data_IF_054157020759
#
_entry.id   IF_054157020759
#
_cell.length_a   1.000
_cell.length_b   1.000
_cell.length_c   1.000
_cell.angle_alpha   90.00
_cell.angle_beta   90.00
_cell.angle_gamma   90.00
#
_symmetry.space_group_name_H-M   'P 1'
#
loop_
_entity.id
_entity.type
_entity.pdbx_description
1 polymer ?
#
# COMPACT_ATOMS: atom_id res chain seq x y z
N UNK A 1 70.93 -37.46 23.12
CA UNK A 1 69.81 -36.95 22.16
C UNK A 1 68.61 -38.11 21.45
N UNK A 2 67.64 -37.79 22.56
CA UNK A 2 66.47 -38.69 22.11
C UNK A 2 65.25 -37.81 21.15
N UNK A 3 65.53 -38.56 19.66
CA UNK A 3 64.32 -37.17 18.96
C UNK A 3 62.51 -37.71 19.42
N UNK A 4 62.16 -36.70 19.43
CA UNK A 4 60.82 -36.59 19.80
C UNK A 4 59.84 -36.57 18.59
N UNK A 5 59.51 -37.69 18.76
CA UNK A 5 58.27 -36.91 17.32
C UNK A 5 56.56 -36.89 17.17
N UNK A 6 56.23 -35.71 17.24
CA UNK A 6 55.19 -34.85 17.00
C UNK A 6 54.19 -35.37 16.07
N UNK A 7 53.00 -36.40 16.72
CA UNK A 7 52.08 -36.50 15.75
C UNK A 7 51.28 -35.23 15.67
N UNK A 8 50.95 -35.01 14.66
CA UNK A 8 50.10 -34.18 13.88
C UNK A 8 48.64 -34.29 13.89
N UNK A 9 47.42 -33.90 14.95
CA UNK A 9 46.01 -34.85 14.52
C UNK A 9 45.28 -33.40 13.79
N UNK A 10 45.08 -34.10 12.43
CA UNK A 10 44.37 -33.07 11.86
C UNK A 10 43.06 -33.04 12.31
N UNK A 11 42.04 -32.00 13.09
CA UNK A 11 40.63 -32.26 13.57
C UNK A 11 39.98 -31.76 11.59
N UNK A 12 39.35 -32.90 11.81
CA UNK A 12 38.49 -32.65 10.18
C UNK A 12 37.45 -31.98 10.96
N UNK A 13 37.14 -30.25 11.04
CA UNK A 13 35.99 -29.92 11.15
C UNK A 13 34.72 -29.90 10.22
N UNK A 14 33.55 -31.23 10.31
CA UNK A 14 32.86 -31.65 9.56
C UNK A 14 32.23 -29.86 9.34
N UNK A 15 31.74 -29.24 8.77
CA UNK A 15 30.44 -28.08 8.66
C UNK A 15 29.83 -28.41 8.32
N UNK A 16 28.39 -28.96 8.97
CA UNK A 16 26.92 -29.08 8.66
C UNK A 16 26.58 -27.82 8.23
N UNK A 17 26.02 -28.49 6.75
CA UNK A 17 25.33 -27.58 5.79
C UNK A 17 23.67 -27.79 6.52
N UNK A 18 23.00 -26.88 7.21
CA UNK A 18 21.79 -27.14 7.04
C UNK A 18 20.79 -26.31 5.98
N UNK A 19 20.35 -27.27 5.12
CA UNK A 19 19.51 -27.44 4.04
C UNK A 19 18.61 -26.65 4.28
N UNK A 20 18.01 -25.31 4.05
CA UNK A 20 17.01 -25.17 4.49
C UNK A 20 15.78 -25.98 3.51
N UNK A 21 14.86 -26.55 4.64
CA UNK A 21 13.84 -26.61 4.40
C UNK A 21 12.49 -26.22 3.51
N UNK A 22 11.76 -26.03 2.81
CA UNK A 22 10.62 -25.67 1.99
C UNK A 22 9.52 -25.46 3.64
N UNK A 23 8.72 -24.87 3.52
CA UNK A 23 7.89 -24.75 4.34
C UNK A 23 6.77 -24.65 3.60
N UNK A 24 5.36 -25.39 3.59
CA UNK A 24 4.64 -25.60 2.60
C UNK A 24 3.22 -24.65 3.54
N UNK A 25 3.03 -23.70 3.23
CA UNK A 25 2.07 -22.52 3.54
C UNK A 25 0.54 -22.30 1.85
N UNK A 26 0.07 -21.84 2.69
CA UNK A 26 -1.59 -21.50 2.04
C UNK A 26 -2.03 -19.83 2.62
N UNK A 27 -2.05 -19.24 1.66
CA UNK A 27 -3.21 -17.69 1.55
C UNK A 27 -4.36 -18.08 1.13
N UNK A 28 -5.38 -17.57 1.90
CA UNK A 28 -6.92 -17.86 1.27
C UNK A 28 -7.71 -16.08 1.19
N UNK A 29 -8.40 -15.69 0.30
CA UNK A 29 -8.86 -14.07 0.16
C UNK A 29 -9.82 -14.81 0.40
N UNK A 30 -10.22 -15.57 0.37
CA UNK A 30 -11.87 -15.84 -0.10
C UNK A 30 -12.33 -15.43 -1.29
N UNK A 31 -13.85 -16.18 -1.38
CA UNK A 31 -14.27 -15.92 -3.02
C UNK A 31 -14.15 -14.90 -3.65
N UNK A 32 -13.96 -14.64 -4.64
CA UNK A 32 -13.86 -13.40 -5.44
C UNK A 32 -12.69 -12.52 -4.84
N UNK A 33 -11.63 -12.71 -4.29
CA UNK A 33 -11.11 -11.90 -3.35
C UNK A 33 -11.77 -10.89 -2.56
N UNK A 34 -12.33 -11.08 -1.91
CA UNK A 34 -12.94 -10.77 -0.65
C UNK A 34 -12.57 -9.84 0.26
N UNK A 35 -11.59 -10.23 0.54
CA UNK A 35 -10.43 -10.15 1.94
C UNK A 35 -9.21 -9.41 1.43
N UNK A 36 -8.37 -9.32 2.12
CA UNK A 36 -7.46 -8.22 2.27
C UNK A 36 -6.42 -9.48 3.58
N UNK A 37 -5.26 -9.74 3.10
CA UNK A 37 -4.51 -11.08 3.94
C UNK A 37 -2.98 -10.24 4.14
N UNK A 38 -2.99 -9.77 5.36
CA UNK A 38 -1.49 -9.98 5.67
C UNK A 38 -1.01 -11.07 6.15
N UNK A 39 0.07 -11.29 5.53
CA UNK A 39 1.16 -12.28 5.40
C UNK A 39 2.79 -11.79 5.92
N UNK A 40 3.20 -12.54 7.32
CA UNK A 40 4.57 -12.42 7.84
C UNK A 40 5.31 -13.30 7.06
N UNK A 41 6.30 -13.54 6.45
CA UNK A 41 7.67 -14.72 6.23
C UNK A 41 7.89 -15.41 7.68
N UNK A 42 7.95 -15.18 8.82
CA UNK A 42 8.08 -16.01 9.76
C UNK A 42 6.51 -16.62 10.35
N UNK A 43 5.79 -16.04 10.64
CA UNK A 43 4.48 -16.24 10.78
C UNK A 43 3.55 -16.71 10.42
N UNK A 44 3.18 -16.85 8.95
CA UNK A 44 2.33 -16.85 8.10
C UNK A 44 1.08 -15.95 7.72
N UNK A 45 -0.32 -16.44 7.68
CA UNK A 45 -0.94 -15.58 7.47
C UNK A 45 -1.21 -14.43 8.92
N UNK A 46 -1.28 -13.51 9.31
CA UNK A 46 -1.43 -12.74 10.44
C UNK A 46 -2.91 -11.81 10.99
N UNK A 47 -3.15 -11.38 9.97
CA UNK A 47 -4.67 -11.13 9.66
C UNK A 47 -4.98 -10.89 8.29
N UNK A 48 -6.31 -11.32 8.64
CA UNK A 48 -7.85 -11.38 7.18
C UNK A 48 -8.50 -10.27 7.57
N UNK A 49 -8.79 -9.63 6.65
CA UNK A 49 -9.94 -8.51 6.87
C UNK A 49 -10.60 -8.41 5.45
N UNK A 50 -12.11 -7.93 5.51
CA UNK A 50 -13.00 -7.74 4.04
C UNK A 50 -12.37 -6.95 3.59
N UNK A 51 -12.17 -6.45 2.50
CA UNK A 51 -11.60 -5.31 1.92
C UNK A 51 -12.16 -4.06 0.95
N UNK A 52 -13.90 -4.57 1.36
CA UNK A 52 -15.15 -3.64 0.82
C UNK A 52 -15.56 -2.47 2.19
N UNK A 53 -14.68 -2.96 3.34
CA UNK A 53 -14.97 -1.66 4.41
C UNK A 53 -14.63 -0.41 4.52
N UNK A 54 -13.46 0.06 3.56
CA UNK A 54 -13.29 1.54 3.42
C UNK A 54 -13.09 1.72 2.32
N UNK A 55 -12.74 2.95 1.83
CA UNK A 55 -12.75 3.88 0.61
C UNK A 55 -11.78 4.69 0.88
N UNK A 56 -10.91 5.63 1.20
CA UNK A 56 -9.64 6.05 1.86
C UNK A 56 -9.20 5.63 3.03
N UNK A 57 -7.54 6.03 2.75
CA UNK A 57 -7.29 5.65 4.16
C UNK A 57 -5.64 6.72 4.33
N UNK A 58 -5.31 7.68 5.23
CA UNK A 58 -4.29 8.51 5.73
C UNK A 58 -3.04 7.62 6.08
N UNK A 59 -2.57 8.35 5.91
CA UNK A 59 -0.78 7.92 6.31
C UNK A 59 -0.47 8.04 7.65
N UNK A 60 -0.82 7.12 8.86
CA UNK A 60 -0.48 7.58 10.05
C UNK A 60 0.82 7.27 10.42
N UNK A 61 2.16 6.26 9.47
CA UNK A 61 3.56 6.20 9.96
C UNK A 61 4.34 7.13 9.00
N UNK A 62 4.93 8.20 9.85
CA UNK A 62 6.28 8.91 9.58
C UNK A 62 6.77 8.59 8.92
N UNK A 63 7.07 7.48 7.64
CA UNK A 63 8.41 6.78 7.29
C UNK A 63 8.66 7.81 6.45
N UNK A 64 10.54 8.22 7.05
CA UNK A 64 11.37 9.54 6.79
C UNK A 64 10.68 11.05 6.80
N UNK A 65 11.18 11.03 8.23
CA UNK A 65 10.75 12.79 9.20
C UNK A 65 9.51 13.38 8.52
N UNK A 66 9.36 14.47 8.94
CA UNK A 66 7.53 15.10 8.75
C UNK A 66 7.75 15.58 7.43
N UNK A 67 8.74 14.89 6.65
CA UNK A 67 8.66 15.73 4.91
C UNK A 67 8.96 14.52 3.97
N UNK A 68 8.79 13.23 4.31
CA UNK A 68 8.48 12.56 2.71
C UNK A 68 7.58 12.55 2.28
N UNK A 69 6.33 12.10 2.58
CA UNK A 69 5.03 11.92 1.91
C UNK A 69 4.04 11.85 3.19
N UNK A 70 2.89 12.75 2.89
CA UNK A 70 1.49 12.85 3.09
C UNK A 70 0.35 12.32 2.52
N UNK A 71 0.38 10.58 2.53
CA UNK A 71 -0.13 9.81 1.58
C UNK A 71 -1.60 9.73 1.51
N UNK A 72 -2.59 9.64 0.92
CA UNK A 72 -4.13 9.12 0.98
C UNK A 72 -4.01 8.11 -0.24
N UNK A 73 -4.44 7.29 0.53
CA UNK A 73 -4.98 5.93 -0.67
C UNK A 73 -6.41 6.06 -0.89
N UNK A 74 -6.78 5.37 -2.00
CA UNK A 74 -8.11 4.87 -2.59
C UNK A 74 -8.33 3.72 -2.65
N UNK A 75 -9.50 3.29 -2.22
CA UNK A 75 -9.43 1.78 -2.88
C UNK A 75 -10.39 1.25 -4.21
N UNK A 76 -9.33 1.88 -5.34
CA UNK A 76 -10.12 1.94 -6.67
C UNK A 76 -10.06 0.26 -6.75
N UNK A 77 -9.81 -0.34 -6.96
CA UNK A 77 -9.54 -1.70 -7.24
C UNK A 77 -11.54 -2.81 -6.74
N UNK A 78 -12.01 -2.06 -5.62
CA UNK A 78 -12.98 -2.87 -4.95
C UNK A 78 -14.15 -1.88 -4.46
N UNK A 79 -15.05 -1.53 -4.37
CA UNK A 79 -16.55 -0.99 -4.52
C UNK A 79 -16.31 0.11 -5.61
N UNK A 80 -15.34 0.00 -6.75
CA UNK A 80 -15.35 1.03 -7.60
C UNK A 80 -15.16 2.48 -7.19
N UNK A 81 -14.09 3.12 -6.33
CA UNK A 81 -13.68 4.19 -5.97
C UNK A 81 -12.68 5.19 -6.81
N UNK A 82 -13.31 6.45 -7.09
CA UNK A 82 -13.05 7.26 -7.89
C UNK A 82 -12.65 8.15 -7.54
N UNK A 83 -11.59 8.94 -7.56
CA UNK A 83 -10.93 10.28 -6.98
C UNK A 83 -10.73 11.38 -7.86
N UNK A 84 -11.24 12.05 -8.06
CA UNK A 84 -10.84 13.49 -8.65
C UNK A 84 -10.43 14.69 -8.58
N UNK A 85 -9.75 15.49 -9.07
CA UNK A 85 -9.63 16.77 -7.99
C UNK A 85 -10.39 17.52 -8.76
N UNK A 86 -11.37 18.73 -8.38
CA UNK A 86 -12.02 19.65 -9.26
C UNK A 86 -11.09 20.56 -9.46
N UNK A 87 -9.67 20.82 -9.11
CA UNK A 87 -8.92 22.37 -9.57
C UNK A 87 -9.56 23.31 -9.07
N UNK A 88 -10.55 23.39 -7.69
CA UNK A 88 -10.84 24.34 -7.21
C UNK A 88 -10.59 24.85 -5.62
N UNK A 89 -10.55 26.14 -5.47
CA UNK A 89 -10.04 26.47 -3.68
C UNK A 89 -10.85 25.76 -2.81
N UNK A 90 -10.83 25.20 -2.38
CA UNK A 90 -11.00 24.22 -1.31
C UNK A 90 -12.08 25.49 -0.31
N UNK A 91 -10.99 26.62 0.57
CA UNK A 91 -11.39 27.61 0.77
C UNK A 91 -13.02 28.49 -0.03
N UNK A 92 -12.46 29.20 -0.66
CA UNK A 92 -13.46 29.66 -1.64
C UNK A 92 -14.87 29.02 -2.12
N UNK A 93 -14.81 27.82 -2.55
CA UNK A 93 -16.02 26.82 -3.32
C UNK A 93 -16.23 25.51 -1.84
N UNK A 94 -15.62 25.14 -1.19
CA UNK A 94 -16.32 24.13 -0.85
C UNK A 94 -18.11 24.06 -0.33
N UNK A 95 -18.55 25.23 0.38
CA UNK A 95 -19.79 25.49 1.26
C UNK A 95 -20.59 25.30 0.00
N UNK A 96 -20.21 25.85 -1.17
CA UNK A 96 -21.29 26.54 -2.26
C UNK A 96 -20.87 25.65 -3.43
N UNK A 97 -20.06 24.59 -3.30
CA UNK A 97 -20.11 23.51 -4.77
C UNK A 97 -20.88 22.88 -5.04
N UNK A 98 -21.81 23.01 -6.25
CA UNK A 98 -22.40 21.97 -6.97
C UNK A 98 -22.29 21.06 -7.98
N UNK A 99 -23.16 20.43 -8.17
CA UNK A 99 -23.28 19.20 -9.25
C UNK A 99 -22.32 19.85 -10.65
N UNK A 100 -22.97 21.07 -10.85
CA UNK A 100 -22.64 21.51 -12.11
C UNK A 100 -21.14 22.23 -12.12
N UNK A 101 -20.38 22.28 -10.91
CA UNK A 101 -19.34 22.47 -10.99
C UNK A 101 -18.47 21.67 -11.72
N UNK A 102 -18.60 20.19 -11.01
CA UNK A 102 -18.14 19.01 -11.76
C UNK A 102 -17.88 18.70 -12.86
N UNK A 103 -18.39 19.39 -13.90
CA UNK A 103 -18.88 18.86 -15.42
C UNK A 103 -17.35 19.47 -16.24
N UNK A 104 -17.15 18.18 -16.91
CA UNK A 104 -15.82 17.45 -17.60
C UNK A 104 -14.43 17.69 -16.63
N UNK A 105 -14.71 17.22 -15.59
CA UNK A 105 -13.59 17.45 -14.31
C UNK A 105 -13.65 15.82 -14.15
N UNK A 106 -14.56 14.99 -14.43
CA UNK A 106 -14.76 13.70 -13.53
C UNK A 106 -14.68 12.09 -14.52
N UNK A 107 -14.44 12.83 -15.92
CA UNK A 107 -13.85 11.49 -16.71
C UNK A 107 -13.18 11.09 -16.38
N UNK A 108 -12.86 10.00 -17.20
CA UNK A 108 -12.13 8.67 -16.58
C UNK A 108 -10.66 8.84 -16.77
N UNK A 109 -10.35 9.96 -17.66
CA UNK A 109 -9.10 10.06 -18.08
C UNK A 109 -8.70 11.25 -16.84
N UNK A 110 -9.58 12.02 -16.16
CA UNK A 110 -8.89 12.62 -15.05
C UNK A 110 -9.21 11.85 -13.98
N UNK A 111 -9.15 10.45 -14.01
CA UNK A 111 -9.24 9.98 -12.63
C UNK A 111 -7.87 9.98 -12.20
N UNK A 112 -8.08 10.00 -10.69
CA UNK A 112 -6.41 10.41 -9.80
C UNK A 112 -6.25 8.59 -9.35
N UNK A 113 -5.17 8.22 -9.82
CA UNK A 113 -5.36 6.56 -9.78
C UNK A 113 -3.32 6.87 -8.69
N UNK A 114 -3.42 5.94 -7.50
CA UNK A 114 -2.35 6.12 -6.50
C UNK A 114 -1.17 5.50 -7.12
N UNK A 115 -0.41 5.54 -6.68
CA UNK A 115 0.82 4.49 -7.41
C UNK A 115 0.76 3.07 -6.94
N UNK A 116 1.17 1.87 -7.70
CA UNK A 116 1.16 0.88 -7.33
C UNK A 116 2.70 0.51 -7.10
N UNK A 117 3.25 1.27 -7.20
CA UNK A 117 4.82 0.96 -7.03
C UNK A 117 5.42 1.67 -5.44
N UNK A 118 4.76 2.77 -5.00
CA UNK A 118 5.27 2.85 -3.31
C UNK A 118 3.96 3.59 -2.58
N UNK A 119 3.71 2.97 -1.48
CA UNK A 119 3.08 3.39 -0.55
C UNK A 119 2.41 5.14 -0.51
N UNK A 120 3.86 5.93 -0.68
CA UNK A 120 4.14 7.77 -0.48
C UNK A 120 3.11 8.05 -1.35
N UNK A 121 2.68 7.69 -2.44
CA UNK A 121 2.14 8.25 -3.68
C UNK A 121 0.58 7.42 -3.97
N UNK A 122 -0.47 7.89 -2.79
CA UNK A 122 -1.44 7.80 -3.07
C UNK A 122 -2.68 8.90 -4.12
N UNK A 123 -3.73 8.43 -3.92
CA UNK A 123 -4.50 9.16 -5.34
C UNK A 123 -4.48 10.85 -5.22
N UNK A 124 -4.81 11.15 -3.76
CA UNK A 124 -5.09 12.70 -3.47
C UNK A 124 -3.66 13.42 -3.75
N UNK A 125 -2.35 12.84 -3.86
CA UNK A 125 -0.73 13.04 -4.21
C UNK A 125 -0.42 13.44 -5.53
N UNK A 126 -1.64 12.65 -6.61
CA UNK A 126 -1.49 12.95 -8.24
C UNK A 126 -0.91 14.15 -8.68
N UNK A 127 -1.84 15.15 -8.48
CA UNK A 127 -1.81 16.61 -8.47
C UNK A 127 -0.67 17.41 -8.21
N UNK A 128 0.38 16.76 -7.42
CA UNK A 128 1.91 17.78 -6.88
C UNK A 128 2.05 18.22 -7.80
N UNK A 129 2.24 19.89 -7.79
CA UNK A 129 3.19 20.18 -8.71
C UNK A 129 4.30 19.73 -8.04
N UNK A 130 5.52 19.17 -9.39
CA UNK A 130 6.77 19.11 -9.33
C UNK A 130 7.91 20.16 -9.27
N UNK A 131 7.55 20.93 -9.16
CA UNK A 131 8.17 22.50 -9.08
C UNK A 131 8.70 22.66 -7.65
N UNK A 132 7.51 22.76 -6.99
CA UNK A 132 7.20 22.78 -5.75
C UNK A 132 7.77 21.70 -4.58
N UNK A 133 8.71 22.18 -4.00
CA UNK A 133 8.86 20.89 -2.90
C UNK A 133 8.13 20.75 -1.90
N UNK A 134 7.47 22.06 -1.49
CA UNK A 134 6.51 21.96 -0.76
C UNK A 134 5.13 21.83 -0.83
N UNK A 135 4.59 21.14 -2.27
CA UNK A 135 3.68 21.08 -2.58
C UNK A 135 3.19 19.18 -2.25
N UNK A 136 2.42 18.39 -2.11
CA UNK A 136 1.90 16.99 -1.76
C UNK A 136 0.65 16.48 -2.39
N UNK A 137 -0.13 17.41 -3.37
CA UNK A 137 -0.83 17.46 -4.16
C UNK A 137 -2.54 17.74 -3.42
N UNK A 138 -2.76 17.33 -2.32
CA UNK A 138 -3.69 17.90 -1.83
C UNK A 138 -3.78 19.23 -0.89
N UNK A 139 -2.37 18.99 -0.55
CA UNK A 139 -2.21 20.67 0.30
C UNK A 139 -0.41 21.08 0.51
N UNK A 140 -0.70 22.01 0.64
CA UNK A 140 0.81 22.87 0.82
C UNK A 140 1.38 22.34 2.38
N UNK A 141 2.86 22.50 2.60
CA UNK A 141 3.38 22.69 3.33
C UNK A 141 3.44 23.72 4.05
N UNK A 142 3.07 24.49 5.28
CA UNK A 142 3.63 25.72 5.99
C UNK A 142 4.04 25.71 6.93
N UNK A 143 5.34 26.27 6.50
CA UNK A 143 6.73 26.60 6.90
C UNK A 143 6.70 26.90 8.65
N UNK A 144 5.82 27.79 8.57
CA UNK A 144 5.44 28.81 9.43
C UNK A 144 4.72 27.97 10.81
N UNK A 145 3.93 26.98 10.75
CA UNK A 145 2.79 25.60 11.61
C UNK A 145 3.81 24.79 10.97
N UNK A 146 4.72 24.53 10.17
CA UNK A 146 4.95 22.82 9.88
C UNK A 146 3.98 21.97 10.33
N UNK A 147 2.75 22.71 9.35
CA UNK A 147 1.48 21.46 8.98
C UNK A 147 1.67 21.80 7.45
N UNK A 148 0.76 20.42 7.26
CA UNK A 148 0.32 21.04 5.48
C UNK A 148 -1.49 21.32 5.60
N UNK A 149 -1.35 22.42 5.31
CA UNK A 149 -3.15 22.79 4.93
C UNK A 149 -3.30 22.57 3.58
N UNK A 150 -4.37 21.86 2.99
CA UNK A 150 -4.65 21.64 2.39
C UNK A 150 -5.92 22.65 1.26
N UNK A 151 -5.59 23.17 0.10
CA UNK A 151 -6.20 24.02 -0.64
C UNK A 151 -7.06 23.68 -2.26
N UNK A 152 -7.52 22.18 -1.87
CA UNK A 152 -8.07 21.63 -3.55
C UNK A 152 -9.03 20.57 -2.55
N UNK A 153 -10.48 20.66 -3.45
CA UNK A 153 -11.66 20.03 -3.35
C UNK A 153 -11.42 19.06 -4.05
N UNK A 154 -12.09 17.75 -4.06
CA UNK A 154 -11.60 16.51 -4.24
C UNK A 154 -13.13 16.12 -4.38
N UNK A 155 -14.01 14.98 -5.45
CA UNK A 155 -14.30 13.80 -5.60
C UNK A 155 -14.29 12.63 -5.39
N UNK A 156 -14.97 12.28 -4.97
CA UNK A 156 -14.50 10.84 -4.53
C UNK A 156 -15.67 9.89 -4.87
N UNK A 157 -16.04 9.37 -6.02
CA UNK A 157 -17.25 8.67 -6.35
C UNK A 157 -17.11 6.76 -5.61
N UNK A 158 -17.75 6.55 -5.74
CA UNK A 158 -18.31 4.99 -4.83
C UNK A 158 -19.50 4.26 -5.52
N UNK A 159 -19.35 3.32 -6.52
CA UNK A 159 -20.38 2.75 -7.35
C UNK A 159 -20.23 3.66 -8.56
N UNK A 160 -21.71 3.80 -8.41
CA UNK A 160 -22.40 4.55 -10.03
C UNK A 160 -23.04 5.77 -9.26
N UNK A 161 -23.69 5.86 -8.02
CA UNK A 161 -24.71 7.03 -7.83
C UNK A 161 -24.20 7.73 -6.62
N UNK A 162 -23.69 7.39 -5.78
CA UNK A 162 -22.91 8.23 -4.86
C UNK A 162 -21.64 8.73 -4.96
N UNK A 163 -21.24 10.35 -4.33
CA UNK A 163 -20.21 11.46 -4.19
C UNK A 163 -20.22 11.98 -3.35
N UNK A 164 -19.13 12.01 -2.67
CA UNK A 164 -18.80 12.77 -1.99
C UNK A 164 -17.18 13.57 -2.27
N UNK A 165 -18.19 15.36 -1.45
CA UNK A 165 -17.28 16.06 -1.66
C UNK A 165 -15.91 15.74 -0.41
N UNK A 166 -15.07 16.01 -0.86
CA UNK A 166 -13.71 15.76 0.26
C UNK A 166 -12.67 17.30 0.46
N UNK A 167 -12.59 17.79 1.22
CA UNK A 167 -11.18 19.09 1.91
C UNK A 167 -10.69 17.93 2.84
N UNK A 168 -9.36 17.66 2.38
CA UNK A 168 -8.45 17.69 3.35
C UNK A 168 -7.88 18.94 3.85
N UNK A 169 -8.63 19.36 5.25
CA UNK A 169 -7.99 20.91 5.41
C UNK A 169 -7.00 20.83 6.08
N UNK A 170 -6.11 19.91 6.91
CA UNK A 170 -5.42 19.75 8.01
C UNK A 170 -4.40 18.42 8.03
N UNK A 171 -3.45 18.69 8.05
CA UNK A 171 -1.96 17.48 8.81
C UNK A 171 -0.92 17.97 9.23
N UNK A 172 -1.25 17.56 10.43
CA UNK A 172 -0.26 18.26 11.19
C UNK A 172 0.80 16.99 11.51
N UNK A 173 1.97 17.71 11.27
CA UNK A 173 3.15 16.41 10.85
C UNK A 173 4.02 16.12 11.70
N UNK A 174 4.01 16.87 12.85
CA UNK A 174 5.04 16.94 14.10
C UNK A 174 4.32 17.48 15.18
N UNK A 175 4.67 16.94 16.67
CA UNK A 175 5.64 15.96 16.94
C UNK A 175 4.77 14.48 16.55
N UNK A 176 5.78 13.36 15.89
CA UNK A 176 5.00 12.10 15.82
C UNK A 176 3.87 12.11 16.15
N UNK A 177 3.75 11.38 17.37
CA UNK A 177 2.81 11.44 18.29
C UNK A 177 1.53 11.76 17.71
N UNK A 178 1.59 13.16 17.75
CA UNK A 178 0.38 14.53 17.27
C UNK A 178 0.14 14.47 16.08
N UNK A 179 0.84 13.55 15.12
CA UNK A 179 0.04 13.48 13.56
C UNK A 179 -1.45 12.76 13.80
N UNK A 180 -2.38 14.34 13.09
CA UNK A 180 -3.69 13.86 12.84
C UNK A 180 -4.31 14.41 11.47
N UNK A 181 -4.85 14.10 11.05
CA UNK A 181 -5.76 14.86 9.83
C UNK A 181 -6.84 15.19 10.10
N UNK A 182 -7.17 16.31 9.84
CA UNK A 182 -8.45 16.85 9.60
C UNK A 182 -9.21 16.93 8.45
N UNK A 183 -10.47 16.38 7.56
CA UNK A 183 -11.25 16.16 6.65
C UNK A 183 -12.19 16.69 6.70
N UNK A 184 -12.95 17.14 5.51
CA UNK A 184 -14.21 17.83 5.93
C UNK A 184 -14.88 16.97 4.42
N UNK A 185 -16.22 16.68 4.72
CA UNK A 185 -16.30 15.50 3.86
C UNK A 185 -18.14 15.87 4.00
N UNK A 186 -18.84 15.95 2.27
CA UNK A 186 -20.06 16.43 2.67
C UNK A 186 -20.65 15.64 0.94
N UNK A 187 -21.74 15.62 0.88
CA UNK A 187 -22.78 15.58 -0.16
C UNK A 187 -23.10 16.62 -1.15
N UNK A 188 -23.22 16.33 -2.28
CA UNK A 188 -24.08 17.34 -2.70
C UNK A 188 -25.58 17.85 -2.09
N UNK A 189 -26.08 16.84 -1.76
CA UNK A 189 -27.52 17.97 -0.92
C UNK A 189 -27.36 18.24 0.01
N UNK A 190 -26.11 18.39 0.86
CA UNK A 190 -25.76 18.97 2.72
C UNK A 190 -26.20 18.00 3.20
N UNK A 191 -27.02 17.22 3.42
CA UNK A 191 -27.52 16.39 4.34
C UNK A 191 -26.58 15.35 5.27
N UNK A 192 -25.40 15.46 4.99
CA UNK A 192 -23.88 14.75 5.33
C UNK A 192 -22.67 15.69 5.25
N UNK A 193 -22.95 16.76 5.66
CA UNK A 193 -21.14 17.49 5.55
C UNK A 193 -20.73 17.25 7.08
N UNK A 194 -19.60 17.08 7.30
CA UNK A 194 -19.03 16.58 8.89
C UNK A 194 -17.66 16.76 8.33
N UNK A 195 -17.12 16.94 9.76
CA UNK A 195 -15.64 16.85 10.06
C UNK A 195 -15.08 16.00 10.72
N UNK A 196 -14.26 14.84 9.90
CA UNK A 196 -13.55 14.37 10.54
C UNK A 196 -11.73 14.49 11.28
N UNK A 197 -11.72 14.45 12.52
CA UNK A 197 -10.36 14.10 12.90
C UNK A 197 -9.99 13.29 12.98
N UNK A 198 -8.78 12.48 12.26
CA UNK A 198 -8.21 11.13 12.28
C UNK A 198 -6.44 11.29 13.09
N UNK A 199 -6.73 11.52 14.39
CA UNK A 199 -5.72 10.98 15.27
C UNK A 199 -4.67 9.48 15.37
N UNK A 200 -3.39 9.87 15.08
CA UNK A 200 -2.41 9.06 15.24
C UNK A 200 -2.46 8.28 16.56
N UNK A 201 -2.74 9.14 17.78
CA UNK A 201 -2.51 9.06 18.97
C UNK A 201 -3.07 9.54 19.90
N UNK A 202 -5.01 8.98 19.59
CA UNK A 202 -5.73 9.72 21.15
C UNK A 202 -6.99 8.95 20.64
N UNK A 203 -7.42 8.15 22.36
CA UNK A 203 -8.66 7.22 22.46
C UNK A 203 -9.74 8.30 21.68
N UNK A 204 -10.42 7.28 20.84
CA UNK A 204 -10.45 5.77 20.97
C UNK A 204 -9.31 5.45 19.76
N UNK A 205 -8.86 5.71 19.51
CA UNK A 205 -7.68 5.75 18.56
C UNK A 205 -6.46 5.56 18.59
N UNK A 206 -5.53 4.91 18.34
CA UNK A 206 -4.36 4.31 18.12
C UNK A 206 -3.84 3.78 16.94
N UNK A 207 -3.10 4.79 16.37
CA UNK A 207 -2.24 3.98 14.95
C UNK A 207 -0.65 4.33 15.19
N UNK A 208 -0.47 4.25 16.09
CA UNK A 208 1.22 4.07 16.45
C UNK A 208 2.06 3.63 15.98
N UNK A 209 1.26 1.87 15.11
CA UNK A 209 1.85 0.88 15.18
C UNK A 209 1.63 0.59 13.57
N UNK A 210 0.96 1.33 13.17
CA UNK A 210 -0.11 1.22 11.95
C UNK A 210 0.46 1.93 10.76
N UNK A 211 0.90 1.72 9.59
CA UNK A 211 1.01 2.60 8.24
C UNK A 211 -0.11 3.43 8.01
N UNK A 212 -1.08 3.19 7.94
CA UNK A 212 -2.24 3.93 7.20
C UNK A 212 -4.04 3.61 8.66
N UNK A 213 -4.48 4.75 8.76
CA UNK A 213 -6.07 4.97 9.32
C UNK A 213 -6.97 5.13 8.11
N UNK A 214 -7.63 4.03 8.21
CA UNK A 214 -8.68 3.73 6.93
C UNK A 214 -10.26 4.68 7.63
N UNK A 215 -11.05 4.79 6.03
CA UNK A 215 -12.49 5.88 6.34
C UNK A 215 -12.93 4.45 5.37
N UNK A 216 -14.46 4.69 6.09
CA UNK A 216 -15.07 4.49 5.36
C UNK A 216 -16.52 5.58 5.43
N UNK A 217 -16.58 5.63 3.56
CA UNK A 217 -17.18 7.19 3.56
C UNK A 217 -18.77 7.31 3.75
N UNK A 218 -19.07 6.06 3.70
CA UNK A 218 -20.67 5.75 4.32
C UNK A 218 -21.11 5.67 4.97
N UNK A 219 -20.61 5.59 6.45
CA UNK A 219 -20.37 5.18 7.76
C UNK A 219 -19.91 6.41 8.42
N UNK A 220 -19.05 7.22 7.76
CA UNK A 220 -17.99 7.67 8.10
C UNK A 220 -17.00 7.51 9.23
N UNK A 221 -17.07 6.15 9.70
CA UNK A 221 -15.97 5.47 10.30
C UNK A 221 -14.86 5.65 10.44
N UNK A 222 -13.58 6.02 11.22
CA UNK A 222 -12.14 5.88 11.28
C UNK A 222 -12.16 4.09 11.89
N UNK A 223 -11.33 3.29 10.88
CA UNK A 223 -11.04 2.10 11.22
C UNK A 223 -9.36 1.37 11.29
N UNK A 224 -9.25 0.93 12.40
CA UNK A 224 -8.51 0.43 12.47
C UNK A 224 -7.96 -1.35 11.58
N UNK A 225 -7.65 -1.52 10.71
CA UNK A 225 -7.74 -2.49 9.75
C UNK A 225 -6.08 -3.47 9.49
N UNK A 226 -5.12 -2.50 9.38
CA UNK A 226 -3.59 -3.25 9.76
C UNK A 226 -3.78 -3.92 10.83
N UNK A 227 -2.61 -5.06 10.83
CA UNK A 227 -1.72 -5.11 12.11
C UNK A 227 -0.67 -4.68 12.52
N UNK A 228 0.05 -4.97 13.67
CA UNK A 228 1.05 -3.76 13.84
C UNK A 228 2.35 -4.02 12.58
N UNK A 229 3.09 -2.95 12.11
CA UNK A 229 3.66 -2.80 10.91
C UNK A 229 5.10 -3.52 11.18
N UNK A 230 5.29 -4.02 12.29
CA UNK A 230 6.24 -5.01 12.52
C UNK A 230 6.10 -6.17 12.23
N UNK A 231 4.50 -6.83 12.29
CA UNK A 231 3.97 -8.29 12.12
C UNK A 231 3.75 -8.68 10.54
N UNK A 232 4.07 -7.63 9.71
CA UNK A 232 3.68 -8.64 8.31
C UNK A 232 4.91 -8.17 7.28
N UNK A 233 4.84 -8.93 6.33
CA UNK A 233 5.81 -8.52 5.10
C UNK A 233 5.36 -8.49 4.43
N UNK A 234 3.82 -8.98 3.90
CA UNK A 234 3.53 -8.96 2.70
C UNK A 234 1.56 -8.73 2.89
N UNK A 235 1.30 -8.48 1.55
CA UNK A 235 0.01 -8.30 1.68
C UNK A 235 -1.13 -8.74 0.46
N UNK A 236 -1.39 -9.70 0.72
CA UNK A 236 -2.54 -10.30 -0.95
C UNK A 236 -3.83 -9.63 -0.73
N UNK A 237 -4.00 -8.78 -1.98
CA UNK A 237 -4.83 -7.65 -1.90
C UNK A 237 -5.71 -7.33 -3.14
N UNK A 238 -6.38 -6.66 -3.38
CA UNK A 238 -6.82 -6.16 -5.26
C UNK A 238 -6.63 -4.33 -5.09
N UNK A 239 -5.86 -4.15 -6.36
CA UNK A 239 -5.45 -2.86 -6.52
C UNK A 239 -5.36 -2.75 -7.71
N UNK A 240 -5.11 -1.51 -8.97
CA UNK A 240 -5.18 -1.27 -10.02
C UNK A 240 -3.80 -1.35 -10.89
N UNK A 241 -3.58 -2.13 -11.73
CA UNK A 241 -2.59 -2.44 -12.28
C UNK A 241 -1.98 -2.37 -13.43
N UNK A 242 -1.52 -1.65 -14.59
CA UNK A 242 -1.66 -2.05 -15.97
C UNK A 242 -1.02 -3.53 -16.06
N UNK A 243 -2.12 -4.15 -17.08
CA UNK A 243 -1.71 -5.89 -17.31
C UNK A 243 -1.94 -5.18 -19.28
N UNK A 244 -1.26 -6.05 -20.00
CA UNK A 244 -1.07 -6.61 -21.09
C UNK A 244 -1.84 -7.80 -21.33
N UNK A 245 -2.72 -7.96 -21.88
CA UNK A 245 -3.77 -8.73 -22.32
C UNK A 245 -4.17 -8.87 -24.02
N UNK A 246 -3.61 -9.94 -24.14
CA UNK A 246 -3.73 -10.55 -25.49
C UNK A 246 -3.49 -9.18 -26.22
N UNK A 247 -2.04 -8.96 -26.05
CA UNK A 247 -1.31 -7.11 -26.62
C UNK A 247 -1.61 -5.71 -26.87
N UNK A 248 -2.97 -5.99 -25.79
CA UNK A 248 -3.55 -4.32 -25.29
C UNK A 248 -3.07 -4.29 -23.88
N UNK A 249 -2.98 -3.28 -23.53
CA UNK A 249 -2.08 -2.65 -22.18
C UNK A 249 -3.46 -1.69 -21.47
N UNK A 250 -4.05 -2.33 -20.48
CA UNK A 250 -4.91 -1.81 -19.66
C UNK A 250 -4.85 -1.64 -18.24
N UNK A 251 -5.35 -0.50 -17.95
CA UNK A 251 -5.55 -0.69 -16.43
C UNK A 251 -6.37 -0.88 -16.14
N UNK A 252 -6.21 -2.04 -14.91
CA UNK A 252 -6.76 -2.93 -14.65
C UNK A 252 -7.12 -3.55 -12.80
N UNK A 253 -8.33 -4.08 -12.77
CA UNK A 253 -8.21 -4.40 -11.01
C UNK A 253 -7.53 -5.93 -11.59
N UNK A 254 -6.30 -5.79 -10.34
CA UNK A 254 -5.37 -7.32 -10.45
C UNK A 254 -5.84 -7.53 -9.10
N UNK A 255 -5.60 -9.05 -8.67
CA UNK A 255 -5.00 -9.37 -6.90
C UNK A 255 -3.96 -9.70 -7.45
N UNK A 256 -3.11 -9.30 -6.31
CA UNK A 256 -1.49 -9.92 -6.62
C UNK A 256 -1.15 -9.63 -4.78
N UNK A 257 -0.12 -9.30 -4.87
CA UNK A 257 1.05 -9.79 -3.40
C UNK A 257 1.70 -7.96 -3.83
N UNK A 258 1.82 -7.08 -2.57
CA UNK A 258 1.81 -5.66 -2.31
C UNK A 258 2.71 -6.16 -1.27
N UNK A 259 4.34 -5.90 -0.99
CA UNK A 259 5.04 -5.62 0.00
C UNK A 259 5.12 -4.79 0.86
N UNK A 260 5.21 -4.74 1.71
CA UNK A 260 5.65 -3.88 3.08
C UNK A 260 6.63 -2.77 2.69
N UNK A 261 6.95 -1.41 3.27
CA UNK A 261 7.54 -0.61 2.86
C UNK A 261 9.11 -1.08 3.65
N UNK A 262 8.89 -1.76 4.97
CA UNK A 262 10.48 -2.12 5.06
C UNK A 262 10.89 -3.42 4.52
N UNK A 263 10.56 -3.43 3.10
CA UNK A 263 10.89 -5.48 2.28
C UNK A 263 10.89 -4.82 1.23
N UNK A 264 12.30 -5.22 1.02
CA UNK A 264 12.60 -5.38 -0.39
C UNK A 264 12.39 -6.98 -1.13
N UNK A 265 12.59 -6.83 -3.07
CA UNK A 265 11.95 -8.35 -3.59
C UNK A 265 13.54 -8.04 -4.18
N UNK A 266 13.65 -9.59 -4.91
CA UNK A 266 14.49 -9.53 -5.62
C UNK A 266 14.27 -11.22 -6.73
N UNK A 267 13.70 -11.08 -7.19
CA UNK A 267 13.23 -12.00 -8.39
C UNK A 267 14.11 -12.77 -9.10
N UNK A 268 13.88 -14.44 -9.02
CA UNK A 268 14.81 -15.17 -10.05
C UNK A 268 13.94 -16.07 -10.80
N UNK A 269 14.34 -16.01 -11.97
CA UNK A 269 12.90 -16.56 -13.00
C UNK A 269 13.65 -18.40 -12.93
N UNK A 270 12.94 -19.20 -13.56
CA UNK A 270 13.30 -20.52 -13.63
C UNK A 270 13.35 -21.21 -12.47
N UNK A 271 12.69 -20.75 -11.10
CA UNK A 271 12.89 -21.26 -9.56
C UNK A 271 14.39 -21.11 -9.34
N UNK A 272 15.65 -20.52 -9.71
CA UNK A 272 16.96 -20.56 -9.57
C UNK A 272 17.08 -19.80 -8.11
N UNK A 273 17.91 -21.05 -7.32
CA UNK A 273 18.76 -20.45 -6.47
C UNK A 273 20.02 -19.66 -6.34
N UNK A 274 20.38 -18.49 -7.28
CA UNK A 274 21.55 -17.64 -7.24
C UNK A 274 22.17 -17.61 -5.83
N UNK A 275 23.25 -17.37 -5.27
CA UNK A 275 23.89 -16.63 -4.39
C UNK A 275 23.99 -15.47 -4.53
N UNK A 276 22.97 -14.76 -3.10
CA UNK A 276 22.86 -13.89 -2.67
C UNK A 276 23.51 -12.70 -2.93
N UNK A 277 24.54 -12.70 -2.84
CA UNK A 277 25.21 -11.72 -4.01
C UNK A 277 24.88 -11.34 -5.56
N UNK A 278 24.24 -12.01 -6.12
CA UNK A 278 24.13 -11.55 -7.18
C UNK A 278 22.37 -10.73 -7.76
N UNK A 279 21.83 -11.10 -6.46
CA UNK A 279 20.49 -10.45 -6.40
C UNK A 279 20.34 -9.19 -6.62
N UNK A 280 19.12 -8.56 -7.32
CA UNK A 280 19.27 -6.79 -6.85
C UNK A 280 17.62 -7.06 -6.35
N UNK A 281 17.67 -6.37 -5.15
CA UNK A 281 16.59 -6.31 -3.96
C UNK A 281 15.87 -5.11 -4.55
N UNK A 282 14.37 -4.55 -5.26
CA UNK A 282 13.53 -3.98 -5.39
C UNK A 282 12.84 -3.16 -4.36
N UNK A 283 12.88 -1.90 -3.97
CA UNK A 283 11.76 -1.76 -2.99
C UNK A 283 10.32 -1.39 -3.66
N UNK A 284 9.88 -1.24 -4.89
CA UNK A 284 8.83 -1.12 -5.67
C UNK A 284 7.34 -2.13 -5.16
N UNK A 285 6.73 -1.72 -4.34
CA UNK A 285 5.63 -2.73 -3.73
C UNK A 285 4.64 -3.59 -4.41
N UNK A 286 4.61 -3.45 -5.53
CA UNK A 286 4.35 -4.35 -6.69
C UNK A 286 5.72 -5.46 -6.99
N UNK A 287 6.32 -5.39 -6.59
CA UNK A 287 7.86 -6.68 -7.58
C UNK A 287 7.34 -7.79 -7.33
N UNK A 288 6.57 -8.43 -6.06
CA UNK A 288 5.75 -9.70 -6.34
C UNK A 288 4.83 -9.54 -7.58
N UNK A 289 3.88 -8.43 -7.36
CA UNK A 289 2.55 -7.92 -8.00
C UNK A 289 1.61 -9.05 -8.10
N UNK A 290 0.60 -8.66 -9.67
CA UNK A 290 -0.06 -9.51 -10.11
C UNK A 290 0.44 -10.83 -10.77
N UNK A 291 1.48 -10.63 -11.54
CA UNK A 291 2.01 -11.39 -12.60
C UNK A 291 3.28 -12.49 -12.17
N UNK A 292 3.24 -12.97 -10.52
CA UNK A 292 3.13 -14.07 -10.38
C UNK A 292 2.60 -15.37 -10.76
N UNK A 293 1.58 -14.89 -11.37
CA UNK A 293 0.45 -15.67 -12.45
C UNK A 293 -0.22 -14.86 -13.49
N UNK A 294 -0.56 -15.91 -14.41
CA UNK A 294 -1.04 -15.01 -15.65
C UNK A 294 -2.56 -16.02 -16.04
N UNK A 295 -3.29 -15.18 -16.82
CA UNK A 295 -4.43 -16.37 -17.67
C UNK A 295 -3.84 -16.40 -19.23
N UNK A 296 -3.90 -17.83 -19.22
CA UNK A 296 -3.58 -18.22 -20.93
C UNK A 296 -4.42 -18.18 -21.77
N UNK A 297 -5.30 -17.50 -21.41
CA UNK A 297 -6.66 -17.67 -22.87
C UNK A 297 -7.75 -18.71 -21.88
N UNK A 298 -7.65 -19.62 -21.07
CA UNK A 298 -8.63 -20.27 -20.57
C UNK A 298 -8.19 -21.10 -18.96
N UNK A 299 -8.75 -21.15 -18.45
CA UNK A 299 -8.45 -21.56 -16.97
C UNK A 299 -8.49 -23.00 -17.06
N UNK A 300 -7.39 -23.76 -15.98
CA UNK A 300 -6.87 -22.49 -14.90
C UNK A 300 -6.00 -21.21 -15.28
N UNK A 301 -5.58 -20.63 -13.91
CA UNK A 301 -4.14 -19.71 -14.28
C UNK A 301 -3.21 -20.33 -14.21
N UNK A 302 -2.07 -19.86 -14.70
CA UNK A 302 -0.91 -20.91 -14.77
C UNK A 302 -0.21 -19.82 -13.96
N UNK A 303 0.64 -20.49 -12.73
CA UNK A 303 1.90 -20.06 -12.31
C UNK A 303 3.30 -19.79 -12.61
N UNK A 304 3.39 -18.67 -13.16
CA UNK A 304 4.74 -18.15 -13.30
C UNK A 304 6.18 -19.23 -12.27
N UNK A 305 7.15 -20.12 -12.97
CA UNK A 305 8.30 -20.60 -12.26
C UNK A 305 8.74 -19.27 -11.90
N UNK A 306 8.94 -18.71 -10.87
CA UNK A 306 10.11 -17.85 -10.42
C UNK A 306 9.74 -17.89 -8.59
N UNK A 307 11.23 -17.71 -8.42
CA UNK A 307 11.70 -17.50 -6.75
C UNK A 307 11.66 -16.33 -6.64
N UNK A 308 10.99 -15.50 -5.35
CA UNK A 308 11.04 -14.44 -4.58
C UNK A 308 11.82 -14.81 -3.78
N UNK A 309 12.52 -13.45 -3.65
CA UNK A 309 13.94 -13.49 -2.32
C UNK A 309 13.25 -12.57 -1.65
N UNK A 310 13.09 -12.36 -0.33
CA UNK A 310 11.96 -11.29 0.11
C UNK A 310 13.14 -10.95 1.46
N UNK A 311 13.64 -9.55 1.40
CA UNK A 311 14.69 -9.10 2.31
C UNK A 311 14.11 -8.32 3.33
N UNK A 312 13.85 -8.76 4.94
CA UNK A 312 13.31 -7.71 5.60
C UNK A 312 14.29 -6.66 6.10
N UNK A 313 14.14 -5.41 5.85
CA UNK A 313 15.43 -4.23 5.98
C UNK A 313 15.50 -3.77 7.74
N UNK A 314 14.01 -4.31 8.33
CA UNK A 314 14.47 -3.88 9.43
C UNK A 314 15.63 -4.87 10.62
N UNK A 315 15.14 -6.24 10.45
CA UNK A 315 15.97 -7.60 10.78
C UNK A 315 17.56 -7.85 9.54
N UNK A 316 17.51 -7.50 9.10
CA UNK A 316 18.22 -8.36 7.48
C UNK A 316 18.27 -9.63 7.56
N UNK A 317 16.55 -10.07 7.80
CA UNK A 317 16.57 -11.56 7.53
C UNK A 317 16.07 -11.77 5.87
N UNK A 318 16.53 -12.95 5.53
CA UNK A 318 16.35 -13.70 4.09
C UNK A 318 14.84 -14.87 4.11
N UNK A 319 13.68 -14.33 3.57
CA UNK A 319 13.25 -15.51 3.21
C UNK A 319 13.25 -15.82 1.48
N UNK A 320 12.86 -17.21 1.23
CA UNK A 320 12.79 -17.49 -0.20
C UNK A 320 11.52 -17.62 -0.13
N UNK A 321 10.61 -17.17 -1.28
CA UNK A 321 9.08 -17.92 -1.72
C UNK A 321 8.99 -17.88 -3.04
N UNK A 322 8.16 -19.26 -2.87
CA UNK A 322 7.61 -19.48 -4.34
C UNK A 322 6.33 -20.27 -4.72
N UNK A 323 5.52 -19.55 -5.48
CA UNK A 323 4.39 -20.07 -5.74
C UNK A 323 3.73 -21.19 -6.51
N UNK A 324 3.31 -21.82 -6.06
CA UNK A 324 3.19 -23.49 -6.33
C UNK A 324 1.93 -23.63 -6.80
N UNK A 325 0.56 -22.74 -6.51
CA UNK A 325 -0.94 -22.95 -7.10
C UNK A 325 -1.45 -21.70 -6.94
N UNK A 326 -2.42 -21.41 -7.70
CA UNK A 326 -3.75 -20.42 -7.64
C UNK A 326 -4.86 -21.17 -7.62
N UNK A 327 -5.97 -20.85 -6.54
CA UNK A 327 -6.99 -21.51 -6.78
C UNK A 327 -8.47 -20.58 -7.22
N UNK A 328 -7.85 -19.32 -7.31
CA UNK A 328 -8.77 -18.48 -8.21
C UNK A 328 -9.36 -17.59 -7.09
#
# INVERSE_FOLDING_TARGET
MKKRLLSILSLLVSQFTFAQTWVYDSVSTGTSYANDVYYSMDNGATKTVANNNWHIAFQMAPQFGPSSSASILANHAVNNVQVFSLNLSATAKFATLTASDTIGKTNPERELVGSNKTWNIGAFNKNKDQSNLFDYGWGKYNQTTNNLSGDSIYLVKIGTTTAYKIWVQEYVSHPADSIAWKVRIATFSGNSDTTLIIPRNKAPYNFTDRLFAYVNLGSYAILDREPSKSNWDLLFTRYKDTATQMGLTLTMNVSGVLQHPNVSVAEAPNAAMPILANLSFIDSINSIGYDWKYFPGTYPYVVSNTNYFVKNKNTNTYSVLQFTAFGG
#
